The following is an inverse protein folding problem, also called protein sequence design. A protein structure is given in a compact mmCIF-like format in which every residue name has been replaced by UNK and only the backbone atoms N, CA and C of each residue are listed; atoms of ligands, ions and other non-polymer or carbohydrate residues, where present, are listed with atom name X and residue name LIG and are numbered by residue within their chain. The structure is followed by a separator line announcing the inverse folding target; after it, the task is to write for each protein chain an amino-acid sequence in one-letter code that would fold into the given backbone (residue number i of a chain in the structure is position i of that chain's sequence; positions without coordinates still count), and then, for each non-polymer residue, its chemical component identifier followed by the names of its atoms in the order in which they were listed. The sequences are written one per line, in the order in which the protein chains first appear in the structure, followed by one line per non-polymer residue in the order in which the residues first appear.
data_IF_162607321269
#
_entry.id   IF_162607321269
#
_cell.length_a   1.000
_cell.length_b   1.000
_cell.length_c   1.000
_cell.angle_alpha   90.00
_cell.angle_beta   90.00
_cell.angle_gamma   90.00
#
_symmetry.space_group_name_H-M   'P 1'
#
loop_
_entity.id
_entity.type
_entity.pdbx_description
1 polymer ?
#
# COMPACT_ATOMS: atom_id res chain seq x y z
N UNK A 1 11.99 -28.38 -1.88
CA UNK A 1 12.76 -27.61 -1.07
C UNK A 1 12.05 -26.11 -1.80
N UNK A 2 11.02 -25.28 -0.43
CA UNK A 2 10.91 -24.01 -1.49
C UNK A 2 10.97 -23.16 0.72
N UNK A 3 12.12 -22.62 -0.47
CA UNK A 3 12.85 -21.81 0.88
C UNK A 3 11.76 -21.20 2.07
N UNK A 4 12.20 -21.12 3.31
CA UNK A 4 11.43 -20.75 4.41
C UNK A 4 12.76 -20.08 4.77
N UNK A 5 12.75 -19.01 4.15
CA UNK A 5 14.17 -18.07 4.19
C UNK A 5 13.45 -16.45 4.40
N UNK A 6 13.90 -16.14 5.66
CA UNK A 6 13.89 -14.82 5.84
C UNK A 6 12.84 -13.93 5.39
N UNK A 7 11.56 -13.98 6.63
CA UNK A 7 10.24 -13.43 6.47
C UNK A 7 10.95 -11.87 7.05
N UNK A 8 11.96 -11.73 7.23
CA UNK A 8 11.82 -10.08 7.78
C UNK A 8 11.88 -9.25 6.43
N UNK A 9 10.98 -8.66 6.70
CA UNK A 9 10.88 -7.53 5.61
C UNK A 9 11.83 -6.51 6.24
N UNK A 10 12.74 -5.68 5.72
CA UNK A 10 14.11 -4.08 6.14
C UNK A 10 12.66 -3.19 5.42
N UNK A 11 11.90 -3.47 4.75
CA UNK A 11 11.39 -2.06 3.44
C UNK A 11 10.00 -1.15 4.35
N UNK A 12 10.04 -0.40 4.49
CA UNK A 12 8.56 0.46 4.99
C UNK A 12 7.21 -0.16 4.01
N UNK A 13 7.50 -1.03 2.76
CA UNK A 13 6.49 -1.00 1.81
C UNK A 13 6.70 -2.63 1.13
N UNK A 14 5.46 -3.34 1.59
CA UNK A 14 5.75 -4.88 1.35
C UNK A 14 4.37 -4.80 0.15
N UNK A 15 5.15 -5.01 -1.50
CA UNK A 15 4.13 -5.25 -2.69
C UNK A 15 3.04 -6.77 -2.27
N UNK A 16 2.19 -7.15 -2.26
CA UNK A 16 1.71 -8.11 -2.27
C UNK A 16 0.81 -7.87 -4.05
N UNK A 17 0.70 -9.62 -4.73
CA UNK A 17 -0.14 -10.06 -5.74
C UNK A 17 -0.71 -11.20 -5.61
N UNK A 18 -2.16 -11.02 -5.34
CA UNK A 18 -3.16 -12.14 -5.39
C UNK A 18 -3.91 -12.06 -6.79
N UNK A 19 -2.76 -13.15 -7.20
CA UNK A 19 -3.83 -13.90 -8.70
C UNK A 19 -3.87 -14.91 -8.88
N UNK A 20 -4.53 -15.87 -9.28
CA UNK A 20 -4.54 -17.26 -9.32
C UNK A 20 -3.99 -17.70 -10.53
N UNK A 21 -3.11 -16.62 -11.56
CA UNK A 21 -2.81 -17.14 -12.56
C UNK A 21 -1.08 -15.85 -12.73
N UNK A 22 -1.20 -15.39 -10.80
CA UNK A 22 0.36 -14.91 -11.26
C UNK A 22 1.62 -15.59 -11.33
N UNK A 23 1.70 -16.35 -11.53
CA UNK A 23 2.87 -17.63 -11.76
C UNK A 23 2.49 -17.79 -13.22
N UNK A 24 1.81 -18.13 -13.87
CA UNK A 24 1.26 -19.00 -15.08
C UNK A 24 1.47 -18.16 -15.99
N UNK A 25 2.24 -16.66 -16.34
CA UNK A 25 1.72 -16.48 -17.59
C UNK A 25 3.30 -15.84 -18.07
N UNK A 26 3.89 -15.63 -18.96
CA UNK A 26 4.82 -14.98 -18.76
C UNK A 26 5.12 -13.21 -18.69
N UNK A 27 4.08 -12.67 -18.95
CA UNK A 27 3.50 -11.23 -19.27
C UNK A 27 3.47 -10.96 -17.31
N UNK A 28 2.49 -12.03 -16.97
CA UNK A 28 3.04 -11.60 -15.36
C UNK A 28 3.99 -11.81 -14.21
N UNK A 29 5.10 -13.15 -14.87
CA UNK A 29 6.52 -13.15 -14.52
C UNK A 29 7.16 -11.59 -14.99
N UNK A 30 7.01 -11.28 -16.15
CA UNK A 30 7.74 -10.06 -16.56
C UNK A 30 7.18 -8.81 -15.65
N UNK A 31 6.14 -8.66 -15.25
CA UNK A 31 5.73 -7.71 -14.58
C UNK A 31 6.13 -7.51 -13.15
N UNK A 32 5.74 -9.05 -12.39
CA UNK A 32 6.65 -9.26 -11.54
C UNK A 32 7.94 -8.69 -11.18
N UNK A 33 8.82 -8.78 -12.18
CA UNK A 33 10.21 -8.20 -12.21
C UNK A 33 9.96 -6.74 -12.15
N UNK A 34 9.32 -6.30 -13.05
CA UNK A 34 9.66 -4.64 -13.10
C UNK A 34 8.92 -4.08 -11.63
N UNK A 35 8.15 -4.93 -11.09
CA UNK A 35 7.79 -4.37 -9.45
C UNK A 35 8.87 -4.61 -8.77
N UNK A 36 9.40 -5.51 -8.54
CA UNK A 36 10.78 -5.64 -7.78
C UNK A 36 11.78 -4.66 -7.74
N UNK A 37 11.71 -4.00 -9.27
CA UNK A 37 12.53 -2.60 -9.39
C UNK A 37 11.93 -1.42 -8.06
N UNK A 38 10.65 -1.83 -8.55
CA UNK A 38 10.20 -0.56 -7.89
C UNK A 38 10.20 -0.84 -6.03
N UNK A 39 9.71 -1.99 -5.78
CA UNK A 39 9.26 -2.64 -4.42
C UNK A 39 9.92 -3.68 -4.14
N UNK A 40 11.22 -3.45 -3.37
CA UNK A 40 12.34 -4.52 -3.23
C UNK A 40 11.21 -6.15 -2.67
N UNK A 41 10.44 -5.76 -1.92
CA UNK A 41 10.11 -6.65 -1.09
C UNK A 41 8.16 -7.27 -1.71
N UNK A 42 8.25 -7.65 -3.45
CA UNK A 42 7.42 -8.48 -3.63
C UNK A 42 6.78 -9.88 -3.32
N UNK A 43 5.81 -9.87 -2.55
CA UNK A 43 5.30 -11.83 -2.76
C UNK A 43 3.66 -11.26 -3.18
N UNK A 44 3.92 -13.39 -4.09
CA UNK A 44 2.88 -13.53 -4.92
C UNK A 44 1.86 -14.59 -4.10
N UNK A 45 0.41 -14.40 -4.02
CA UNK A 45 -0.12 -15.58 -3.04
C UNK A 45 -1.50 -16.11 -4.53
N UNK A 46 -1.93 -16.90 -4.43
CA UNK A 46 -2.71 -17.61 -5.58
C UNK A 46 -3.85 -17.83 -4.82
N UNK A 47 -4.10 -17.47 -3.06
CA UNK A 47 -5.29 -18.07 -2.90
C UNK A 47 -5.43 -16.89 -1.52
N UNK A 48 -7.01 -16.85 -1.70
CA UNK A 48 -7.09 -15.30 -0.52
C UNK A 48 -6.69 -16.35 1.07
N UNK A 49 -7.23 -17.25 0.99
CA UNK A 49 -6.87 -17.49 2.71
C UNK A 49 -5.50 -17.54 3.77
N UNK A 50 -4.35 -17.57 2.31
CA UNK A 50 -3.18 -17.35 2.59
C UNK A 50 -2.87 -15.70 2.09
N UNK A 51 -3.28 -14.86 1.74
CA UNK A 51 -2.65 -13.60 1.59
C UNK A 51 -3.24 -12.88 2.96
N UNK A 52 -4.69 -13.41 3.22
CA UNK A 52 -5.15 -12.51 4.39
C UNK A 52 -4.48 -12.50 5.81
N UNK A 53 -3.72 -14.41 5.93
CA UNK A 53 -3.65 -15.23 7.10
C UNK A 53 -2.19 -14.37 7.46
N UNK A 54 -1.64 -13.91 6.12
CA UNK A 54 0.23 -13.24 5.60
C UNK A 54 -0.40 -11.58 6.37
N UNK A 55 -0.68 -11.16 5.62
CA UNK A 55 -1.71 -10.00 6.06
C UNK A 55 -1.93 -9.17 7.48
N UNK A 56 -2.47 -10.59 8.29
CA UNK A 56 -3.12 -10.40 9.79
C UNK A 56 -2.10 -10.79 10.89
N UNK A 57 -0.95 -11.56 10.01
CA UNK A 57 0.83 -12.03 10.97
C UNK A 57 1.52 -10.08 11.21
N UNK A 58 1.21 -9.72 10.01
CA UNK A 58 1.97 -9.08 9.85
C UNK A 58 1.81 -7.77 10.56
N UNK A 59 0.79 -7.58 11.17
CA UNK A 59 0.08 -6.50 11.61
C UNK A 59 0.78 -6.08 13.07
N UNK A 60 1.51 -7.10 13.64
CA UNK A 60 2.95 -6.13 14.48
C UNK A 60 4.09 -5.57 14.13
N UNK A 61 4.17 -6.06 12.55
CA UNK A 61 5.31 -5.44 12.26
C UNK A 61 5.60 -3.80 11.42
N UNK A 62 4.31 -3.07 11.78
CA UNK A 62 4.00 -1.60 11.29
C UNK A 62 4.50 -1.37 10.01
N UNK A 63 4.75 -2.74 9.11
CA UNK A 63 4.48 -3.06 7.42
C UNK A 63 3.65 -1.87 7.03
N UNK A 64 3.65 -1.48 5.48
CA UNK A 64 2.53 -0.60 5.10
C UNK A 64 2.59 -1.64 3.83
N UNK A 65 1.16 -1.83 3.31
CA UNK A 65 1.09 -3.09 2.76
C UNK A 65 0.18 -2.78 1.86
N UNK A 66 0.89 -2.78 0.32
CA UNK A 66 0.40 -2.41 -0.73
C UNK A 66 -0.08 -3.70 -1.75
N UNK A 67 -1.64 -3.79 -1.66
CA UNK A 67 -2.02 -4.88 -2.21
C UNK A 67 -2.53 -4.94 -3.82
N UNK A 68 -2.23 -6.04 -4.86
CA UNK A 68 -2.70 -5.93 -6.28
C UNK A 68 -3.30 -7.37 -6.36
N UNK A 69 -4.91 -7.03 -6.62
CA UNK A 69 -5.54 -8.02 -6.58
C UNK A 69 -6.63 -8.40 -8.26
N UNK A 70 -6.84 -9.77 -8.29
CA UNK A 70 -7.31 -9.75 -9.48
C UNK A 70 -9.39 -8.90 -9.36
N UNK A 71 -9.61 -9.04 -10.67
CA UNK A 71 -10.83 -8.79 -10.51
C UNK A 71 -12.05 -9.57 -9.97
N UNK A 72 -11.49 -10.77 -10.00
CA UNK A 72 -12.34 -12.06 -9.21
C UNK A 72 -11.81 -12.19 -7.80
N UNK A 73 -10.66 -12.10 -7.38
CA UNK A 73 -10.84 -12.15 -5.88
C UNK A 73 -10.92 -10.65 -5.38
N UNK A 74 -10.94 -9.72 -6.13
CA UNK A 74 -11.30 -8.51 -5.19
C UNK A 74 -12.75 -8.10 -4.54
N UNK A 75 -13.52 -8.32 -5.12
CA UNK A 75 -14.96 -8.72 -4.73
C UNK A 75 -15.27 -9.54 -3.03
N UNK A 76 -14.48 -10.65 -2.99
CA UNK A 76 -14.16 -11.53 -2.18
C UNK A 76 -13.31 -11.08 -0.51
N UNK A 77 -11.96 -10.65 -1.34
CA UNK A 77 -10.85 -10.04 -0.49
C UNK A 77 -10.96 -8.74 0.30
N UNK A 78 -11.55 -7.62 -0.54
CA UNK A 78 -11.63 -6.14 -0.41
C UNK A 78 -12.59 -5.92 1.31
N UNK A 79 -13.39 -6.70 1.47
CA UNK A 79 -14.47 -6.24 2.46
C UNK A 79 -13.75 -7.03 3.93
N UNK A 80 -12.69 -7.89 3.61
CA UNK A 80 -12.26 -8.69 5.16
C UNK A 80 -11.25 -7.88 5.19
N UNK A 81 -10.21 -7.31 4.36
CA UNK A 81 -9.08 -6.66 4.79
C UNK A 81 -9.35 -4.96 4.65
N UNK A 82 -10.16 -4.49 4.58
CA UNK A 82 -10.32 -2.67 3.94
C UNK A 82 -10.32 -2.25 5.33
N UNK A 83 -10.42 -2.76 6.61
CA UNK A 83 -10.58 -2.37 7.76
C UNK A 83 -8.85 -2.31 8.56
N UNK A 84 -8.14 -3.09 7.87
CA UNK A 84 -7.03 -3.23 8.00
C UNK A 84 -5.69 -1.97 8.10
N UNK A 85 -5.32 -1.82 9.13
CA UNK A 85 -4.65 -0.20 9.44
C UNK A 85 -3.43 -0.24 8.12
N UNK A 86 -2.80 -1.47 8.42
CA UNK A 86 -1.23 -1.25 7.44
C UNK A 86 -1.86 -1.74 5.87
N UNK A 87 -3.11 -1.83 5.83
CA UNK A 87 -3.46 -1.94 3.93
C UNK A 87 -3.66 -0.11 3.85
N UNK A 88 -2.70 -0.06 3.27
CA UNK A 88 -2.80 1.38 2.63
C UNK A 88 -3.02 1.49 1.01
N UNK A 89 -3.43 1.27 0.21
CA UNK A 89 -3.37 0.81 -1.38
C UNK A 89 -3.82 -0.13 -2.04
N UNK A 90 -4.77 -0.61 -2.77
CA UNK A 90 -5.06 -1.64 -3.01
C UNK A 90 -5.34 -1.12 -4.68
N UNK A 91 -5.04 -2.07 -5.42
CA UNK A 91 -5.22 -1.57 -7.17
C UNK A 91 -5.99 -3.54 -7.86
N UNK A 92 -7.05 -3.04 -8.50
CA UNK A 92 -7.53 -3.71 -9.31
C UNK A 92 -6.42 -4.60 -10.61
N UNK A 93 -6.49 -5.39 -10.58
CA UNK A 93 -5.88 -5.89 -12.12
C UNK A 93 -6.40 -6.94 -13.18
N UNK A 94 -7.12 -6.18 -13.64
CA UNK A 94 -7.89 -7.20 -14.08
C UNK A 94 -8.50 -6.64 -16.01
N UNK A 95 -8.64 -7.70 -16.73
CA UNK A 95 -9.07 -7.75 -18.17
C UNK A 95 -10.21 -7.36 -18.61
N UNK A 96 -11.53 -7.07 -17.54
CA UNK A 96 -13.04 -6.67 -17.42
C UNK A 96 -12.79 -5.36 -16.57
N UNK A 97 -12.61 -4.37 -17.00
CA UNK A 97 -12.89 -2.88 -16.53
C UNK A 97 -14.26 -2.60 -15.87
N UNK A 98 -15.44 -2.81 -16.59
CA UNK A 98 -16.56 -2.32 -16.33
C UNK A 98 -17.37 -2.89 -14.85
N UNK A 99 -17.31 -3.92 -15.14
CA UNK A 99 -17.93 -4.79 -14.04
C UNK A 99 -17.34 -4.62 -12.49
N UNK A 100 -15.88 -3.80 -12.23
CA UNK A 100 -15.11 -4.06 -11.11
C UNK A 100 -15.28 -2.75 -10.93
N UNK A 101 -15.15 -1.05 -11.73
CA UNK A 101 -15.12 0.00 -11.41
C UNK A 101 -16.98 0.23 -10.43
N UNK A 102 -17.33 -0.65 -9.97
CA UNK A 102 -18.84 0.19 -9.98
C UNK A 102 -18.71 0.08 -8.61
N UNK A 103 -18.61 -1.30 -8.04
CA UNK A 103 -17.94 -1.83 -6.65
C UNK A 103 -16.90 -1.32 -6.04
N UNK A 104 -15.67 -1.06 -6.86
CA UNK A 104 -14.52 -0.21 -6.20
C UNK A 104 -15.01 1.03 -5.44
N UNK A 105 -15.87 1.46 -6.08
CA UNK A 105 -16.39 3.22 -5.84
C UNK A 105 -16.83 3.06 -4.41
N UNK A 106 -17.05 1.87 -3.69
CA UNK A 106 -17.88 1.77 -2.42
C UNK A 106 -16.16 1.81 -1.18
N UNK A 107 -15.18 1.49 -1.77
CA UNK A 107 -14.19 1.31 -0.84
C UNK A 107 -12.76 2.45 -1.61
N UNK A 108 -13.16 3.45 -1.92
CA UNK A 108 -12.05 4.74 -2.74
C UNK A 108 -10.83 5.19 -1.68
N UNK A 109 -11.26 4.80 -0.59
CA UNK A 109 -10.58 5.28 0.37
C UNK A 109 -9.38 4.24 0.46
N UNK A 110 -9.31 3.13 0.16
CA UNK A 110 -8.02 2.58 -0.18
C UNK A 110 -7.83 1.78 -1.77
N UNK A 111 -8.72 1.77 -2.47
CA UNK A 111 -9.10 1.28 -3.87
C UNK A 111 -8.43 2.28 -4.45
N UNK A 112 -7.69 2.40 -5.27
CA UNK A 112 -6.51 3.44 -5.62
C UNK A 112 -6.66 3.60 -7.47
N UNK A 113 -6.97 1.99 -8.19
CA UNK A 113 -7.60 1.83 -9.33
C UNK A 113 -7.87 0.68 -9.86
N UNK A 114 -8.20 0.31 -10.78
CA UNK A 114 -9.29 -0.83 -11.58
C UNK A 114 -8.46 -0.66 -12.82
N UNK A 115 -7.39 -1.83 -13.01
CA UNK A 115 -6.48 -1.19 -14.29
C UNK A 115 -5.89 -2.37 -15.53
N UNK A 116 -6.31 -2.45 -16.52
CA UNK A 116 -6.55 -3.46 -17.69
C UNK A 116 -4.97 -4.21 -18.11
N UNK A 117 -4.04 -2.94 -17.91
CA UNK A 117 -2.49 -3.42 -18.59
C UNK A 117 -1.61 -3.65 -17.55
N UNK A 118 -0.75 -4.37 -17.78
CA UNK A 118 0.07 -4.48 -17.04
C UNK A 118 1.49 -3.37 -17.11
N UNK A 119 1.70 -2.64 -18.32
CA UNK A 119 2.18 -1.56 -18.52
C UNK A 119 1.75 -0.65 -17.63
N UNK A 120 0.45 -0.04 -17.66
CA UNK A 120 -0.14 0.71 -16.72
C UNK A 120 0.43 0.43 -14.96
N UNK A 121 -0.41 -0.53 -14.76
CA UNK A 121 0.07 -1.03 -13.79
C UNK A 121 1.42 -1.00 -12.85
N UNK A 122 2.58 -1.05 -13.40
CA UNK A 122 3.83 -0.55 -12.97
C UNK A 122 4.06 0.77 -13.41
N UNK A 123 3.45 1.44 -14.17
CA UNK A 123 3.32 2.61 -13.90
C UNK A 123 2.62 3.89 -12.91
N UNK A 124 2.00 3.14 -12.83
CA UNK A 124 0.74 3.90 -11.43
C UNK A 124 1.35 3.39 -10.24
N UNK A 125 2.10 2.16 -9.79
CA UNK A 125 2.40 1.79 -8.52
C UNK A 125 3.89 2.88 -8.47
N UNK A 126 4.92 2.69 -9.57
CA UNK A 126 6.24 3.61 -9.71
C UNK A 126 5.73 5.21 -9.04
N UNK A 127 4.80 5.61 -9.89
CA UNK A 127 4.51 6.93 -9.55
C UNK A 127 3.82 7.03 -8.33
N UNK A 128 3.08 6.20 -7.88
CA UNK A 128 2.72 6.17 -6.04
C UNK A 128 3.98 5.96 -5.20
N UNK A 129 4.85 5.10 -5.42
CA UNK A 129 5.95 5.16 -4.33
C UNK A 129 6.57 5.96 -4.65
N UNK A 130 7.25 6.93 -5.82
CA UNK A 130 7.72 8.38 -5.72
C UNK A 130 6.78 9.50 -5.12
N UNK A 131 5.91 9.14 -5.32
CA UNK A 131 4.74 10.46 -4.56
C UNK A 131 5.05 10.05 -2.62
N UNK A 132 5.19 8.97 -2.44
CA UNK A 132 5.17 8.97 -0.87
C UNK A 132 6.70 8.81 -0.33
N UNK A 133 7.73 8.49 -1.11
CA UNK A 133 8.87 8.83 -0.43
C UNK A 133 9.09 10.50 -0.50
N UNK A 134 8.72 11.58 -1.61
CA UNK A 134 8.91 12.91 -1.41
C UNK A 134 7.69 13.30 -0.33
N UNK A 135 6.89 12.62 0.14
CA UNK A 135 6.05 13.07 1.55
C UNK A 135 6.61 12.87 2.33
N UNK A 136 7.86 11.87 2.83
CA UNK A 136 8.11 11.94 3.61
C UNK A 136 9.67 12.18 4.13
N UNK A 137 10.12 12.95 2.96
CA UNK A 137 11.21 14.05 3.03
C UNK A 137 10.87 15.13 3.39
N UNK A 138 9.95 15.63 2.35
CA UNK A 138 9.49 17.08 2.62
C UNK A 138 8.76 16.91 4.46
N UNK A 139 8.17 16.14 4.96
CA UNK A 139 7.63 16.14 6.61
C UNK A 139 8.85 15.82 7.47
N UNK A 140 9.71 14.82 6.75
CA UNK A 140 10.87 14.87 7.91
C UNK A 140 11.93 16.69 8.17
N UNK A 141 11.74 16.92 6.83
CA UNK A 141 12.41 18.42 6.89
C UNK A 141 11.53 19.75 7.75
N UNK A 142 10.75 19.56 7.61
CA UNK A 142 9.90 20.39 8.01
C UNK A 142 9.31 20.41 9.72
N UNK A 143 9.58 19.04 10.52
CA UNK A 143 9.85 19.07 12.03
C UNK A 143 11.09 19.79 12.42
N UNK A 144 12.58 19.95 11.98
CA UNK A 144 13.25 20.32 12.01
C UNK A 144 13.90 22.21 12.50
N UNK A 145 11.87 22.40 11.58
CA UNK A 145 12.41 24.26 12.01
C UNK A 145 11.71 24.91 13.51
N UNK A 146 10.81 23.83 13.78
CA UNK A 146 10.02 24.06 15.56
C UNK A 146 11.00 23.88 16.38
N UNK A 147 11.94 23.19 17.05
CA UNK A 147 13.17 23.26 17.57
C UNK A 147 13.86 24.51 18.09
N UNK A 148 14.32 25.40 17.48
CA UNK A 148 15.36 26.17 17.86
C UNK A 148 14.22 27.68 17.44
N UNK A 149 13.86 27.86 18.36
CA UNK A 149 13.72 29.31 19.03
C UNK A 149 13.20 29.27 20.37
N UNK A 150 14.71 29.56 21.10
CA UNK A 150 15.00 30.18 22.52
C UNK A 150 15.19 31.20 22.57
N UNK A 151 13.79 32.20 23.37
CA UNK A 151 14.23 33.42 24.39
C UNK A 151 13.05 33.87 24.70
N UNK A 152 13.00 33.38 26.22
CA UNK A 152 12.59 34.27 27.58
C UNK A 152 11.24 34.63 28.31
N UNK A 153 11.14 34.21 28.60
CA UNK A 153 9.98 34.73 29.65
C UNK A 153 8.33 34.33 30.00
N UNK A 154 8.20 33.85 31.05
CA UNK A 154 6.94 33.72 31.65
C UNK A 154 5.15 33.68 31.23
N UNK A 155 4.97 32.33 31.92
CA UNK A 155 3.75 32.46 32.54
C UNK A 155 2.46 31.79 31.49
N UNK A 156 2.06 30.89 32.36
CA UNK A 156 0.23 30.45 32.43
C UNK A 156 -0.14 29.84 31.20
N UNK A 157 -1.09 28.03 31.46
CA UNK A 157 -1.80 27.68 31.19
C UNK A 157 -1.63 26.62 30.27
N UNK A 158 -2.04 25.02 30.74
CA UNK A 158 -2.96 24.23 30.73
C UNK A 158 -3.25 23.25 29.18
N UNK A 159 -2.12 22.34 29.37
CA UNK A 159 -2.25 20.85 28.15
C UNK A 159 -3.63 20.88 27.64
N UNK A 160 -3.37 21.05 26.27
CA UNK A 160 -4.39 20.29 25.18
C UNK A 160 -3.68 19.65 24.12
N UNK A 161 -2.86 19.01 24.45
CA UNK A 161 -1.54 18.04 23.25
C UNK A 161 -2.92 17.12 22.47
N UNK A 162 -3.24 17.98 21.77
CA UNK A 162 -4.08 17.45 20.18
C UNK A 162 -2.89 17.55 19.32
N UNK A 163 -2.06 16.41 18.94
CA UNK A 163 -1.15 15.94 17.87
C UNK A 163 -1.99 16.07 16.85
N UNK A 164 -0.93 16.65 15.94
CA UNK A 164 -1.55 16.61 14.65
C UNK A 164 -1.50 15.27 14.02
N UNK A 165 -2.77 14.55 14.20
CA UNK A 165 -2.54 13.30 13.17
C UNK A 165 -2.51 13.46 11.74
N UNK A 166 -1.33 13.40 11.84
CA UNK A 166 -1.04 13.17 10.19
C UNK A 166 -1.47 12.05 10.05
N UNK A 167 -3.00 11.88 9.29
CA UNK A 167 -3.40 11.27 8.82
C UNK A 167 -3.21 11.28 7.47
N UNK A 168 -1.79 10.03 7.18
CA UNK A 168 -1.75 9.42 5.60
C UNK A 168 -2.99 9.52 4.56
N UNK A 169 -3.14 10.66 4.30
CA UNK A 169 -4.05 10.97 2.89
C UNK A 169 -3.65 9.97 1.94
N UNK A 170 -4.26 8.52 1.83
CA UNK A 170 -4.35 7.12 1.07
C UNK A 170 -4.15 8.28 -0.38
N UNK A 171 -3.33 7.71 -0.92
CA UNK A 171 -2.65 8.33 -2.28
C UNK A 171 -3.96 8.23 -3.42
N UNK A 172 -5.01 7.59 -2.59
CA UNK A 172 -6.34 6.94 -3.42
C UNK A 172 -7.15 7.98 -3.81
N UNK A 173 -6.92 9.48 -2.42
CA UNK A 173 -7.42 10.54 -3.37
C UNK A 173 -7.17 11.67 -4.71
N UNK A 174 -6.17 11.49 -4.71
CA UNK A 174 -5.70 12.40 -5.53
C UNK A 174 -5.85 12.07 -7.24
N UNK A 175 -7.11 11.72 -7.52
CA UNK A 175 -7.42 11.09 -8.73
C UNK A 175 -8.79 11.69 -8.89
#
# INVERSE_FOLDING_TARGET
LFDEDDDKNFETFSLLWLDSNVNLTDENITTQEKLREIINYLKTFTHISKCVEWIERKQADNDKVILIVSGDYGKEIIPRIFNLPQLISIYIYCGEKVSHEEWSKNYKDKVCAVITSSDELVVRISKDQNQREKVEEATSSSMAISASSSSSSSDTSISSSSSPINKEKSLCELN
#
